data_IF_054978226838
#
_entry.id   IF_054978226838
#
_cell.length_a   1.000
_cell.length_b   1.000
_cell.length_c   1.000
_cell.angle_alpha   90.00
_cell.angle_beta   90.00
_cell.angle_gamma   90.00
#
_symmetry.space_group_name_H-M   'P 1'
#
loop_
_entity.id
_entity.type
_entity.pdbx_description
1 polymer ?
#
# COMPACT_ATOMS: atom_id res chain seq x y z
N UNK A 1 6.77 11.57 -8.63
CA UNK A 1 6.51 12.65 -8.23
C UNK A 1 6.07 13.66 -8.49
N UNK A 2 4.79 13.64 -9.77
CA UNK A 2 3.89 14.49 -10.26
C UNK A 2 2.84 14.39 -10.04
N UNK A 3 2.35 13.48 -9.31
CA UNK A 3 0.76 14.26 -9.07
C UNK A 3 0.15 14.23 -8.25
N UNK A 4 1.06 15.24 -7.36
CA UNK A 4 0.69 15.66 -6.20
C UNK A 4 -0.04 16.96 -5.64
N UNK A 5 -0.21 18.16 -6.76
CA UNK A 5 -0.17 19.46 -6.90
C UNK A 5 -1.18 19.98 -6.98
N UNK A 6 -2.64 19.28 -6.63
CA UNK A 6 -3.98 19.37 -6.71
C UNK A 6 -4.59 19.75 -4.89
N UNK A 7 -4.12 19.18 -3.99
CA UNK A 7 -4.04 19.83 -2.74
C UNK A 7 -2.48 20.65 -2.21
N UNK A 8 -2.92 21.88 -1.69
CA UNK A 8 -2.72 22.28 -0.24
C UNK A 8 -2.56 22.14 0.44
N UNK A 9 -2.81 20.56 0.47
CA UNK A 9 -2.47 19.77 1.69
C UNK A 9 -0.90 19.29 2.15
N UNK A 10 -0.22 19.81 3.15
CA UNK A 10 1.03 18.92 3.06
C UNK A 10 0.89 17.69 3.53
N UNK A 11 1.86 17.07 3.10
CA UNK A 11 2.49 15.73 2.95
C UNK A 11 1.90 14.85 3.94
N UNK A 12 2.45 15.61 5.40
CA UNK A 12 2.56 15.17 6.50
C UNK A 12 0.51 15.19 7.05
N UNK A 13 0.03 16.11 6.74
CA UNK A 13 -1.65 15.95 7.07
C UNK A 13 -2.87 15.20 6.21
N UNK A 14 -1.92 14.55 5.11
CA UNK A 14 -2.96 13.93 4.20
C UNK A 14 -3.50 12.64 5.16
N UNK A 15 -4.72 12.30 5.27
CA UNK A 15 -5.27 10.82 5.89
C UNK A 15 -5.87 10.31 5.24
N UNK A 16 -5.44 10.40 3.66
CA UNK A 16 -6.18 9.85 2.60
C UNK A 16 -5.60 9.88 1.40
N UNK A 17 -5.16 8.93 0.47
CA UNK A 17 -5.06 8.88 -0.78
C UNK A 17 -5.91 9.86 -1.91
N UNK A 18 -5.28 10.30 -3.06
CA UNK A 18 -6.35 10.73 -3.96
C UNK A 18 -6.71 9.87 -4.72
N UNK A 19 -8.03 9.59 -5.62
CA UNK A 19 -8.58 8.82 -5.84
C UNK A 19 -7.65 8.82 -7.74
N UNK A 20 -6.80 10.21 -8.16
CA UNK A 20 -6.19 10.27 -8.89
C UNK A 20 -5.45 9.34 -8.83
N UNK A 21 -4.35 9.32 -7.54
CA UNK A 21 -3.58 8.61 -7.04
C UNK A 21 -3.83 7.00 -7.08
N UNK A 22 -4.72 6.66 -6.43
CA UNK A 22 -4.77 5.86 -6.53
C UNK A 22 -5.30 4.77 -7.77
N UNK A 23 -5.95 5.90 -8.80
CA UNK A 23 -5.94 5.01 -10.11
C UNK A 23 -4.40 4.90 -10.76
N UNK A 24 -3.53 5.95 -10.54
CA UNK A 24 -2.57 6.53 -11.21
C UNK A 24 -1.12 4.86 -10.66
N UNK A 25 -1.95 4.73 -9.32
CA UNK A 25 -0.63 3.69 -9.01
C UNK A 25 -1.48 2.03 -9.27
N UNK A 26 -2.77 1.95 -9.45
CA UNK A 26 -2.94 0.18 -10.11
C UNK A 26 -2.93 0.21 -11.31
N UNK A 27 -3.02 1.86 -12.64
CA UNK A 27 -2.34 1.21 -13.82
C UNK A 27 -1.15 1.49 -14.19
N UNK A 28 -0.03 2.00 -13.58
CA UNK A 28 0.96 2.07 -13.81
C UNK A 28 2.20 1.08 -12.72
N UNK A 29 1.55 0.86 -11.33
CA UNK A 29 2.45 0.44 -11.00
C UNK A 29 2.10 -1.30 -10.33
N UNK A 30 0.51 -1.46 -9.79
CA UNK A 30 0.22 -2.89 -9.68
C UNK A 30 -0.31 -3.51 -10.60
N UNK A 31 -0.94 -3.01 -11.38
CA UNK A 31 -1.02 -3.73 -13.39
C UNK A 31 0.47 -4.51 -13.46
N UNK A 32 1.69 -4.01 -13.01
CA UNK A 32 2.76 -5.15 -13.61
C UNK A 32 3.25 -5.35 -12.45
N UNK A 33 2.77 -5.80 -11.19
CA UNK A 33 3.57 -5.87 -9.58
C UNK A 33 2.95 -7.67 -9.94
N UNK A 34 3.87 -8.46 -9.59
CA UNK A 34 3.55 -10.33 -9.66
C UNK A 34 3.66 -10.02 -8.31
N UNK A 35 2.55 -10.66 -7.83
CA UNK A 35 2.51 -11.30 -6.30
C UNK A 35 3.41 -12.44 -6.03
N UNK A 36 3.46 -13.14 -6.81
CA UNK A 36 3.91 -14.71 -6.36
C UNK A 36 5.38 -14.18 -6.65
N UNK A 37 5.77 -13.27 -7.49
CA UNK A 37 7.35 -13.16 -7.45
C UNK A 37 8.12 -12.46 -5.82
N UNK A 38 6.96 -11.58 -5.28
CA UNK A 38 7.37 -11.36 -3.86
C UNK A 38 6.54 -12.14 -2.71
N UNK A 39 6.21 -13.62 -2.90
CA UNK A 39 6.27 -14.89 -2.66
C UNK A 39 7.57 -15.53 -2.36
N UNK A 40 7.82 -15.71 -3.90
CA UNK A 40 8.44 -16.81 -4.07
C UNK A 40 10.09 -16.09 -3.42
N UNK A 41 10.25 -14.63 -2.95
CA UNK A 41 11.48 -14.11 -2.54
C UNK A 41 11.76 -14.13 -0.95
N UNK A 42 10.50 -14.56 -0.41
CA UNK A 42 10.37 -14.72 1.24
C UNK A 42 10.84 -15.95 1.30
N UNK A 43 11.54 -16.00 2.57
CA UNK A 43 11.98 -17.36 3.03
C UNK A 43 10.61 -18.41 3.51
N UNK A 44 10.72 -19.86 3.57
CA UNK A 44 9.89 -20.85 3.50
C UNK A 44 9.11 -20.67 4.65
N UNK A 45 9.39 -20.45 5.60
CA UNK A 45 9.65 -20.41 7.39
C UNK A 45 9.04 -18.92 7.20
N UNK A 46 8.39 -18.24 6.37
CA UNK A 46 7.63 -17.03 6.33
C UNK A 46 6.47 -17.13 6.71
N UNK A 47 5.31 -16.64 7.82
CA UNK A 47 4.31 -16.78 8.53
C UNK A 47 3.40 -15.57 8.29
N UNK A 48 4.03 -14.64 8.48
CA UNK A 48 3.13 -13.05 8.70
C UNK A 48 4.33 -11.78 7.72
N UNK A 49 3.72 -11.23 7.33
CA UNK A 49 4.17 -9.77 6.30
C UNK A 49 4.22 -8.30 6.89
N UNK A 50 4.51 -7.93 7.23
CA UNK A 50 4.55 -6.62 7.48
C UNK A 50 5.09 -5.38 6.36
N UNK A 51 4.37 -5.07 6.28
CA UNK A 51 4.52 -3.67 4.90
C UNK A 51 4.86 -2.25 5.77
N UNK A 52 5.57 -2.11 5.40
CA UNK A 52 6.54 -0.58 6.17
C UNK A 52 6.04 0.83 5.08
N UNK A 53 5.59 2.27 6.09
CA UNK A 53 5.91 3.14 5.23
C UNK A 53 5.59 4.02 6.20
N UNK A 54 5.80 5.37 5.28
CA UNK A 54 6.80 6.87 6.42
C UNK A 54 5.38 7.45 6.79
N UNK A 55 3.77 7.25 5.99
CA UNK A 55 2.82 7.40 6.78
C UNK A 55 2.12 6.97 7.60
N UNK A 56 1.43 7.81 8.95
CA UNK A 56 0.55 6.91 9.58
C UNK A 56 -0.63 5.98 9.36
N UNK A 57 -1.58 6.98 8.82
CA UNK A 57 -2.52 6.06 8.43
C UNK A 57 -2.22 5.16 7.21
N UNK A 58 -3.23 4.01 7.27
CA UNK A 58 -3.12 2.79 6.15
C UNK A 58 -3.90 3.83 4.33
N UNK A 59 -4.96 4.46 5.01
CA UNK A 59 -5.91 4.83 4.25
C UNK A 59 -4.61 6.24 3.34
N UNK A 60 -4.00 6.98 4.11
CA UNK A 60 -2.70 7.66 3.36
C UNK A 60 -1.54 7.45 2.50
N UNK A 61 -1.73 6.13 2.29
CA UNK A 61 -0.77 5.67 1.72
C UNK A 61 -0.58 4.16 1.16
N UNK A 62 0.35 4.04 0.04
CA UNK A 62 -0.11 2.35 -0.97
C UNK A 62 0.51 1.22 -0.55
N UNK A 63 0.77 1.47 0.77
CA UNK A 63 0.39 0.44 1.51
C UNK A 63 -0.90 -0.24 1.35
N UNK A 64 -1.39 -0.02 2.09
CA UNK A 64 -3.27 -0.23 1.87
C UNK A 64 -3.59 -1.35 0.41
N UNK A 65 -3.20 -0.31 -0.90
CA UNK A 65 -3.37 -0.43 -1.95
C UNK A 65 -2.40 -2.44 -2.45
N UNK A 66 -1.13 -1.77 -1.95
CA UNK A 66 -0.46 -3.69 -1.94
C UNK A 66 -0.94 -4.21 -1.50
N UNK A 67 -1.11 -4.37 -0.28
CA UNK A 67 -2.20 -5.07 1.12
C UNK A 67 -3.48 -5.87 0.28
N UNK A 68 -4.39 -4.64 -0.21
CA UNK A 68 -5.34 -5.36 -0.99
C UNK A 68 -5.11 -6.19 -1.97
N UNK A 69 -4.28 -5.89 -2.58
CA UNK A 69 -4.17 -7.02 -3.79
C UNK A 69 -3.10 -8.13 -3.56
N UNK A 70 -2.51 -8.06 -2.64
CA UNK A 70 -2.26 -9.61 -2.04
C UNK A 70 -3.33 -10.40 -1.35
N UNK A 71 -3.99 -9.77 -0.57
CA UNK A 71 -5.46 -10.16 0.19
C UNK A 71 -6.26 -11.25 -1.08
N UNK A 72 -6.36 -10.45 -2.11
CA UNK A 72 -7.14 -10.59 -3.68
C UNK A 72 -6.37 -11.73 -4.19
N UNK A 73 -5.30 -11.60 -4.41
CA UNK A 73 -4.62 -12.97 -4.80
C UNK A 73 -4.64 -14.11 -3.80
N UNK A 74 -4.40 -13.96 -2.87
CA UNK A 74 -4.51 -15.37 -1.73
C UNK A 74 -5.24 -15.41 -0.91
N UNK A 75 -6.19 -14.75 -0.77
CA UNK A 75 -7.47 -14.72 0.16
C UNK A 75 -6.58 -14.70 1.60
N UNK A 76 -5.54 -13.59 1.88
CA UNK A 76 -4.97 -13.10 3.26
C UNK A 76 -5.77 -12.22 4.28
N UNK A 77 -5.69 -12.71 5.53
CA UNK A 77 -6.06 -11.52 6.17
C UNK A 77 -5.00 -10.08 6.34
N UNK A 78 -5.60 -8.71 5.79
CA UNK A 78 -4.95 -7.84 6.31
C UNK A 78 -5.54 -6.70 7.53
N UNK A 79 -4.20 -6.68 8.65
CA UNK A 79 -4.64 -6.15 9.67
C UNK A 79 -3.29 -4.51 9.49
N UNK A 80 -4.23 -3.85 9.37
CA UNK A 80 -3.71 -2.12 9.71
C UNK A 80 -3.17 -1.63 11.06
N UNK A 81 -1.87 -2.09 10.98
CA UNK A 81 -1.29 -1.34 12.02
C UNK A 81 -1.02 0.08 12.47
N UNK A 82 -1.53 0.63 13.61
CA UNK A 82 -1.16 1.69 14.05
C UNK A 82 -0.90 2.03 15.25
N UNK A 83 0.01 3.21 15.16
CA UNK A 83 0.39 3.18 16.60
C UNK A 83 -0.16 3.63 18.00
N UNK A 84 -0.07 3.38 18.64
CA UNK A 84 -1.12 3.28 20.40
C UNK A 84 -0.93 4.77 20.48
N UNK A 85 -1.93 5.76 21.19
CA UNK A 85 -2.50 6.87 21.31
C UNK A 85 -1.46 7.46 22.06
#
# INVERSE_FOLDING_TARGET
EAADKASKTAKRQRTALSDTFIAAYEAEILSQFQSQSLLDALPDAAQTIALFCVEREPTACHRSLVANKLAEAYQLEVAHLLPDV
#
